data_IF_850119944514
#
_entry.id   IF_850119944514
#
_cell.length_a   1.000
_cell.length_b   1.000
_cell.length_c   1.000
_cell.angle_alpha   90.00
_cell.angle_beta   90.00
_cell.angle_gamma   90.00
#
_symmetry.space_group_name_H-M   'P 1'
#
loop_
_entity.id
_entity.type
_entity.pdbx_description
1 polymer ?
#
# COMPACT_ATOMS: atom_id res chain seq x y z
N UNK A 1 -18.30 13.03 21.39
CA UNK A 1 -17.83 11.54 21.42
C UNK A 1 -16.65 11.79 21.54
N UNK A 2 -15.78 11.29 22.85
CA UNK A 2 -14.05 11.67 22.37
C UNK A 2 -13.24 10.83 21.03
N UNK A 3 -12.41 11.66 20.72
CA UNK A 3 -11.57 11.18 19.48
C UNK A 3 -10.94 9.92 19.96
N UNK A 4 -11.18 8.88 19.46
CA UNK A 4 -10.34 7.74 19.96
C UNK A 4 -8.94 8.25 19.22
N UNK A 5 -7.81 7.92 19.90
CA UNK A 5 -6.60 8.19 19.94
C UNK A 5 -5.59 7.73 18.65
N UNK A 6 -5.38 8.04 17.69
CA UNK A 6 -4.77 7.75 16.39
C UNK A 6 -3.40 6.60 16.60
N UNK A 7 -4.16 4.89 16.69
CA UNK A 7 -2.76 3.66 16.63
C UNK A 7 -1.76 5.03 16.16
N UNK A 8 -0.34 4.91 16.59
CA UNK A 8 0.83 5.46 16.23
C UNK A 8 1.63 4.23 15.44
N UNK A 9 1.60 4.38 14.28
CA UNK A 9 2.37 3.41 13.36
C UNK A 9 3.97 2.86 13.90
N UNK A 10 3.83 1.38 14.07
CA UNK A 10 5.57 1.03 14.42
C UNK A 10 6.77 1.48 12.95
N UNK A 11 7.80 1.85 13.62
CA UNK A 11 8.88 1.89 12.36
C UNK A 11 9.10 0.75 12.01
N UNK A 12 10.22 0.07 10.96
CA UNK A 12 10.75 -0.97 10.25
C UNK A 12 11.32 -1.69 11.67
N UNK A 13 11.04 -2.56 11.97
CA UNK A 13 11.74 -3.83 12.28
C UNK A 13 11.71 -4.97 11.91
N UNK A 14 13.14 -5.94 12.42
CA UNK A 14 13.17 -7.47 12.52
C UNK A 14 12.52 -8.19 13.67
N UNK A 15 12.05 -9.29 13.50
CA UNK A 15 10.76 -10.10 14.10
C UNK A 15 11.23 -11.48 13.68
N UNK A 16 10.82 -11.95 14.71
CA UNK A 16 10.75 -13.57 14.25
C UNK A 16 10.16 -13.68 13.53
N UNK A 17 9.93 -14.94 13.10
CA UNK A 17 9.30 -15.51 11.89
C UNK A 17 7.77 -15.40 12.10
N UNK A 18 7.14 -15.01 11.52
CA UNK A 18 5.29 -15.05 11.47
C UNK A 18 5.06 -16.54 11.79
N UNK A 19 4.10 -16.46 13.20
CA UNK A 19 3.39 -17.63 13.07
C UNK A 19 2.47 -18.46 12.44
N UNK A 20 2.16 -17.50 11.29
CA UNK A 20 1.51 -17.75 10.21
C UNK A 20 2.03 -18.05 8.96
N UNK A 21 1.61 -18.92 7.62
CA UNK A 21 2.02 -18.73 6.14
C UNK A 21 1.77 -17.64 6.03
N UNK A 22 2.75 -16.68 5.22
CA UNK A 22 2.23 -15.56 4.92
C UNK A 22 1.37 -15.63 2.94
N UNK A 23 1.39 -16.80 2.61
CA UNK A 23 0.68 -17.01 1.28
C UNK A 23 -0.66 -17.47 1.28
N UNK A 24 -0.85 -18.54 2.33
CA UNK A 24 -2.05 -19.16 2.70
C UNK A 24 -2.96 -19.10 4.05
N UNK A 25 -1.93 -18.43 5.27
CA UNK A 25 -2.59 -18.74 6.84
C UNK A 25 -1.98 -19.76 7.00
N UNK A 26 -1.84 -20.72 7.00
CA UNK A 26 -1.43 -22.05 7.80
C UNK A 26 -1.03 -21.90 8.91
N UNK A 27 -1.23 -22.32 10.07
CA UNK A 27 -0.10 -22.23 11.29
C UNK A 27 1.08 -22.72 11.38
N UNK A 28 1.98 -22.07 11.78
CA UNK A 28 3.34 -22.48 11.49
C UNK A 28 4.22 -23.51 12.71
N UNK A 29 2.99 -23.31 13.74
CA UNK A 29 3.69 -23.33 15.28
C UNK A 29 4.01 -25.12 15.23
N UNK A 30 5.38 -25.26 15.29
CA UNK A 30 6.06 -26.71 15.30
C UNK A 30 6.23 -27.35 13.90
N UNK A 31 6.56 -26.23 12.62
CA UNK A 31 6.99 -26.34 11.13
C UNK A 31 8.19 -25.84 10.92
N UNK A 32 8.78 -26.97 10.37
CA UNK A 32 10.19 -26.43 9.44
C UNK A 32 10.33 -26.90 8.26
N UNK A 33 10.79 -26.77 7.62
CA UNK A 33 10.80 -26.94 6.09
C UNK A 33 9.81 -25.72 5.47
N UNK A 34 8.64 -26.59 4.67
CA UNK A 34 8.05 -25.83 3.81
C UNK A 34 6.45 -26.03 4.22
N UNK A 35 5.39 -25.39 4.16
CA UNK A 35 3.88 -24.64 4.40
C UNK A 35 3.69 -26.50 3.78
N UNK A 36 3.08 -27.15 4.81
CA UNK A 36 2.01 -28.58 4.85
C UNK A 36 0.91 -28.01 3.61
N UNK A 37 0.28 -26.76 3.48
CA UNK A 37 -0.49 -26.51 2.54
C UNK A 37 -0.54 -26.04 1.47
N UNK A 38 0.81 -25.26 1.39
CA UNK A 38 0.85 -24.48 -0.07
C UNK A 38 2.36 -25.06 -0.57
N UNK A 39 2.83 -25.19 0.28
CA UNK A 39 4.60 -26.17 -0.37
C UNK A 39 5.52 -24.74 -0.37
N UNK A 40 5.28 -23.63 0.47
CA UNK A 40 5.83 -22.52 0.77
C UNK A 40 7.48 -23.02 1.24
N UNK A 41 8.69 -22.39 1.05
CA UNK A 41 9.42 -22.15 2.14
C UNK A 41 9.48 -21.62 3.26
N UNK A 42 9.94 -22.12 4.45
CA UNK A 42 9.97 -21.73 5.75
C UNK A 42 11.05 -22.04 6.46
N UNK A 43 12.17 -22.74 6.21
CA UNK A 43 13.03 -23.58 6.32
C UNK A 43 14.18 -22.23 6.60
N UNK A 44 14.66 -21.97 7.64
CA UNK A 44 16.27 -21.23 7.54
C UNK A 44 16.08 -19.61 7.14
N UNK A 45 14.59 -19.21 7.00
CA UNK A 45 15.40 -17.80 7.68
C UNK A 45 15.23 -17.22 8.71
N UNK A 46 16.22 -16.27 8.86
CA UNK A 46 16.41 -15.96 10.03
C UNK A 46 15.54 -14.85 10.74
N UNK A 47 14.59 -14.52 10.46
CA UNK A 47 13.81 -13.40 10.57
C UNK A 47 12.76 -12.68 9.80
N UNK A 48 11.70 -12.02 10.05
CA UNK A 48 10.72 -11.60 8.95
C UNK A 48 10.71 -9.44 9.37
N UNK A 49 10.98 -9.30 8.26
CA UNK A 49 10.95 -7.77 7.95
C UNK A 49 9.35 -6.67 7.85
N UNK A 50 8.87 -6.41 8.87
CA UNK A 50 7.53 -5.89 9.38
C UNK A 50 7.50 -4.34 9.36
N UNK A 51 6.91 -3.85 8.00
CA UNK A 51 6.78 -2.35 7.70
C UNK A 51 5.47 -2.00 8.03
N UNK A 52 5.09 -0.56 8.41
CA UNK A 52 3.68 -0.12 7.87
C UNK A 52 3.66 0.55 6.99
N UNK A 53 2.98 0.24 5.71
CA UNK A 53 2.70 0.91 4.52
C UNK A 53 1.48 1.75 4.34
N UNK A 54 1.39 2.34 3.24
CA UNK A 54 0.60 2.49 2.16
C UNK A 54 0.53 1.95 0.93
N UNK A 55 0.15 0.72 0.20
CA UNK A 55 0.54 0.59 -1.09
C UNK A 55 0.55 2.00 -2.02
N UNK A 56 0.42 1.86 -3.07
CA UNK A 56 0.21 2.61 -4.34
C UNK A 56 -0.72 1.91 -4.73
N UNK A 57 -1.42 2.64 -5.01
CA UNK A 57 -2.97 1.65 -6.16
C UNK A 57 -2.25 1.08 -6.87
N UNK A 58 -2.88 -0.56 -7.29
CA UNK A 58 -2.51 -0.97 -8.41
C UNK A 58 -4.12 -0.12 -9.00
N UNK A 59 -3.60 0.32 -10.51
CA UNK A 59 -4.45 0.94 -10.87
C UNK A 59 -5.98 0.44 -11.12
N UNK A 60 -7.03 1.47 -10.52
CA UNK A 60 -8.58 1.57 -10.42
C UNK A 60 -8.44 0.22 -11.54
N UNK A 61 -9.23 -0.78 -11.52
CA UNK A 61 -9.31 -1.81 -12.47
C UNK A 61 -9.99 -1.06 -13.55
N UNK A 62 -9.33 -1.30 -15.20
CA UNK A 62 -9.37 -0.45 -16.21
C UNK A 62 -11.15 -0.60 -16.57
N UNK A 63 -12.03 -1.75 -16.24
CA UNK A 63 -13.44 -1.20 -15.98
C UNK A 63 -14.03 -0.33 -15.61
N UNK A 64 -13.13 0.46 -14.06
CA UNK A 64 -14.15 1.46 -13.69
C UNK A 64 -13.64 2.40 -14.69
N UNK A 65 -12.16 2.57 -15.03
CA UNK A 65 -12.31 4.31 -15.55
C UNK A 65 -13.26 4.01 -16.84
N UNK A 66 -13.46 2.54 -17.35
CA UNK A 66 -14.42 2.54 -18.63
C UNK A 66 -15.31 2.81 -18.58
N UNK A 67 -15.72 2.87 -17.67
CA UNK A 67 -17.58 3.14 -17.01
C UNK A 67 -17.35 4.31 -16.74
N UNK A 68 -16.85 4.84 -15.83
CA UNK A 68 -16.50 6.57 -16.33
C UNK A 68 -16.38 7.29 -17.44
N UNK A 69 -15.71 6.92 -18.25
CA UNK A 69 -15.45 7.17 -19.82
C UNK A 69 -17.05 7.09 -20.69
N UNK A 70 -17.55 5.92 -20.39
CA UNK A 70 -19.07 5.11 -21.06
C UNK A 70 -20.33 6.27 -20.13
N UNK A 71 -20.22 6.83 -18.84
CA UNK A 71 -21.22 7.29 -18.38
C UNK A 71 -20.72 8.71 -18.61
N UNK A 72 -19.78 9.05 -19.03
CA UNK A 72 -19.64 10.71 -19.45
C UNK A 72 -20.00 11.10 -21.01
N UNK A 73 -19.65 9.77 -21.67
CA UNK A 73 -20.23 10.11 -23.02
C UNK A 73 -21.70 9.83 -23.03
N UNK A 74 -21.90 8.52 -22.31
CA UNK A 74 -23.55 8.90 -22.45
C UNK A 74 -24.17 10.02 -21.93
N UNK A 75 -23.84 10.64 -20.72
CA UNK A 75 -24.33 11.78 -19.88
C UNK A 75 -24.31 13.05 -20.97
N UNK A 76 -23.15 13.31 -21.96
CA UNK A 76 -22.90 14.38 -23.18
C UNK A 76 -23.92 14.21 -24.04
N UNK A 77 -24.21 12.51 -24.98
CA UNK A 77 -24.81 12.16 -25.34
C UNK A 77 -26.21 12.99 -24.87
N UNK A 78 -27.02 12.39 -24.36
CA UNK A 78 -28.22 12.27 -23.71
C UNK A 78 -28.46 13.77 -23.80
N UNK A 79 -27.30 14.98 -23.16
CA UNK A 79 -28.00 15.96 -22.41
C UNK A 79 -28.21 16.89 -24.11
N UNK A 80 -27.10 16.49 -24.91
CA UNK A 80 -27.63 17.22 -26.40
C UNK A 80 -28.77 16.49 -27.06
N UNK A 81 -29.16 15.34 -26.89
CA UNK A 81 -30.43 14.61 -27.43
C UNK A 81 -31.67 15.43 -26.57
N UNK A 82 -31.41 15.84 -25.09
CA UNK A 82 -32.71 16.36 -24.74
C UNK A 82 -32.39 17.95 -24.87
N UNK A 83 -30.87 18.43 -25.28
CA UNK A 83 -31.39 20.36 -25.60
C UNK A 83 -32.28 20.08 -27.23
N UNK A 84 -31.92 19.07 -27.83
CA UNK A 84 -32.58 19.21 -29.13
C UNK A 84 -33.96 18.93 -29.16
N UNK A 85 -34.42 17.95 -28.28
CA UNK A 85 -36.26 17.72 -27.37
C UNK A 85 -36.58 18.77 -27.06
N UNK A 86 -35.77 19.03 -25.88
CA UNK A 86 -36.21 20.20 -24.77
C UNK A 86 -36.77 21.75 -25.48
N UNK A 87 -36.14 21.79 -26.99
CA UNK A 87 -36.84 22.97 -27.41
C UNK A 87 -38.23 23.19 -28.10
N UNK A 88 -38.61 21.34 -28.28
CA UNK A 88 -39.41 21.05 -28.73
C UNK A 88 -40.64 20.75 -27.87
N UNK A 89 -40.16 19.76 -26.80
CA UNK A 89 -41.12 19.06 -25.56
C UNK A 89 -41.28 19.63 -24.38
N UNK A 90 -40.58 20.73 -24.01
CA UNK A 90 -40.91 21.47 -22.54
C UNK A 90 -39.90 21.69 -22.06
N UNK A 91 -39.21 22.43 -21.53
CA UNK A 91 -38.42 22.93 -20.47
C UNK A 91 -37.72 21.79 -19.64
N UNK A 92 -39.03 21.66 -19.32
CA UNK A 92 -39.87 20.86 -17.39
C UNK A 92 -38.71 19.68 -17.63
N UNK A 93 -39.36 18.56 -18.56
CA UNK A 93 -39.18 18.15 -18.57
C UNK A 93 -37.28 17.49 -18.88
N UNK A 94 -36.90 18.27 -19.36
CA UNK A 94 -35.52 18.26 -19.69
C UNK A 94 -34.26 18.57 -18.70
N UNK A 95 -35.03 19.29 -17.22
CA UNK A 95 -34.64 19.47 -16.35
C UNK A 95 -34.54 18.43 -15.33
N UNK A 96 -36.14 17.87 -15.37
CA UNK A 96 -35.56 16.47 -14.48
C UNK A 96 -34.85 15.03 -14.66
N UNK A 97 -34.99 15.10 -15.95
CA UNK A 97 -33.71 13.79 -16.27
C UNK A 97 -32.59 14.41 -16.45
N UNK A 98 -32.16 15.85 -16.41
CA UNK A 98 -30.57 16.29 -15.87
C UNK A 98 -30.21 15.71 -14.84
N UNK A 99 -31.71 16.47 -13.92
CA UNK A 99 -31.52 16.06 -12.31
C UNK A 99 -31.10 14.85 -12.10
N UNK A 100 -31.82 14.03 -12.28
CA UNK A 100 -31.76 12.44 -12.66
C UNK A 100 -30.89 12.19 -12.54
N UNK A 101 -29.87 12.00 -14.01
CA UNK A 101 -28.35 11.77 -14.49
C UNK A 101 -27.17 12.25 -12.93
N UNK A 102 -27.59 13.38 -12.72
CA UNK A 102 -26.53 14.11 -12.05
C UNK A 102 -26.85 13.28 -10.56
N UNK A 103 -27.92 13.02 -10.22
CA UNK A 103 -28.26 12.22 -8.69
C UNK A 103 -27.75 10.80 -8.92
N UNK A 104 -27.84 10.06 -9.60
CA UNK A 104 -27.50 8.51 -10.52
C UNK A 104 -25.59 9.11 -10.03
N UNK A 105 -25.54 10.09 -10.68
CA UNK A 105 -23.92 9.60 -10.78
C UNK A 105 -23.12 9.98 -9.27
N UNK A 106 -23.94 11.11 -8.56
CA UNK A 106 -23.81 11.89 -7.38
C UNK A 106 -23.63 9.85 -6.56
N UNK A 107 -25.25 9.13 -6.29
CA UNK A 107 -24.82 8.24 -5.99
C UNK A 107 -23.98 7.00 -6.35
N UNK A 108 -23.33 7.18 -7.48
CA UNK A 108 -22.36 6.41 -8.14
C UNK A 108 -20.83 6.93 -7.18
N UNK A 109 -20.96 8.10 -7.53
CA UNK A 109 -19.42 8.25 -6.67
C UNK A 109 -19.22 7.86 -5.48
N UNK A 110 -20.43 8.62 -4.24
CA UNK A 110 -20.62 8.09 -3.08
C UNK A 110 -20.54 6.55 -2.30
N UNK A 111 -21.27 5.99 -3.20
CA UNK A 111 -21.34 4.75 -3.22
C UNK A 111 -20.14 3.76 -3.76
N UNK A 112 -19.55 4.11 -4.51
CA UNK A 112 -18.20 3.78 -5.05
C UNK A 112 -17.07 3.72 -3.75
N UNK A 113 -17.04 2.47 -3.02
CA UNK A 113 -15.86 2.76 -2.03
C UNK A 113 -14.57 3.06 -2.71
N UNK A 114 -14.23 4.21 -2.51
CA UNK A 114 -12.95 4.96 -2.71
C UNK A 114 -12.32 3.47 -1.32
N UNK A 115 -11.13 2.97 -1.92
CA UNK A 115 -11.04 2.11 -1.25
C UNK A 115 -9.76 2.59 -0.26
N UNK A 116 -10.30 3.21 0.60
CA UNK A 116 -9.86 3.98 1.81
C UNK A 116 -8.44 3.88 2.04
N UNK A 117 -7.16 4.63 1.82
CA UNK A 117 -5.97 4.18 1.64
C UNK A 117 -5.80 3.59 3.13
N UNK A 118 -6.03 2.03 3.27
CA UNK A 118 -6.05 1.43 4.30
C UNK A 118 -4.35 1.03 4.32
N UNK A 119 -3.71 1.55 6.22
CA UNK A 119 -2.12 1.39 6.02
C UNK A 119 -2.58 -0.06 5.96
N UNK A 120 -1.31 -0.78 5.78
CA UNK A 120 -1.52 -2.77 5.83
C UNK A 120 0.33 -2.91 6.34
N UNK A 121 0.30 -3.79 6.30
CA UNK A 121 1.36 -4.47 7.37
C UNK A 121 1.67 -5.43 6.06
N UNK A 122 3.08 -4.93 5.84
CA UNK A 122 3.80 -5.46 4.49
C UNK A 122 4.82 -6.22 5.10
N UNK A 123 4.77 -7.42 4.91
CA UNK A 123 6.28 -8.56 5.45
C UNK A 123 6.92 -9.11 4.96
N UNK A 124 7.93 -9.01 5.16
CA UNK A 124 9.09 -9.43 4.11
C UNK A 124 9.76 -10.07 4.55
N UNK A 125 9.73 -11.54 3.99
CA UNK A 125 10.68 -13.11 4.01
C UNK A 125 11.10 -13.52 2.96
N UNK A 126 12.39 -14.78 3.39
CA UNK A 126 12.85 -15.26 1.86
C UNK A 126 11.83 -15.51 1.06
N UNK A 127 10.57 -16.17 1.40
CA UNK A 127 9.67 -16.43 0.24
C UNK A 127 9.23 -15.32 -0.44
N UNK A 128 8.62 -14.12 0.25
CA UNK A 128 8.20 -13.06 -0.56
C UNK A 128 7.79 -12.16 0.13
N UNK A 129 6.76 -11.59 -0.24
CA UNK A 129 6.05 -10.19 0.34
C UNK A 129 4.49 -10.52 0.75
N UNK A 130 4.32 -10.82 2.02
CA UNK A 130 3.19 -10.73 2.72
C UNK A 130 2.43 -9.06 2.85
N UNK A 131 1.55 -8.97 2.27
CA UNK A 131 0.31 -7.99 2.66
C UNK A 131 -0.75 -8.38 3.43
N UNK A 132 -1.07 -7.60 4.60
CA UNK A 132 -2.05 -8.00 5.42
C UNK A 132 -2.65 -6.43 6.03
N UNK A 133 -4.00 -6.10 5.97
CA UNK A 133 -5.00 -4.84 6.79
C UNK A 133 -4.13 -4.75 8.05
N UNK A 134 -3.98 -3.86 8.40
CA UNK A 134 -3.35 -3.19 9.65
C UNK A 134 -4.49 -4.14 10.57
N UNK A 135 -3.65 -4.33 11.34
CA UNK A 135 -4.60 -4.94 12.90
C UNK A 135 -4.70 -6.62 12.30
N UNK A 136 -4.52 -6.97 10.97
CA UNK A 136 -4.76 -8.48 10.89
C UNK A 136 -3.15 -9.33 10.69
N UNK A 137 -3.42 -10.49 10.92
CA UNK A 137 -2.10 -11.09 11.43
C UNK A 137 -1.73 -11.86 9.69
N UNK A 138 -2.58 -12.28 9.01
CA UNK A 138 -1.98 -12.66 7.76
C UNK A 138 -2.96 -12.16 6.84
N UNK A 139 -1.96 -12.37 5.57
CA UNK A 139 -2.09 -11.75 4.36
C UNK A 139 -2.85 -11.50 3.52
N UNK A 140 -3.60 -10.93 2.96
CA UNK A 140 -4.95 -10.81 2.05
C UNK A 140 -3.96 -11.17 0.38
N UNK A 141 -2.97 -10.72 0.49
CA UNK A 141 -2.00 -10.82 -1.20
C UNK A 141 -0.20 -10.93 -0.57
N UNK A 142 -0.21 -12.77 -1.25
CA UNK A 142 1.55 -12.96 -1.13
C UNK A 142 1.99 -12.59 -2.73
N UNK A 143 3.33 -12.24 -2.88
CA UNK A 143 4.03 -12.03 -3.77
C UNK A 143 5.28 -12.83 -3.75
N UNK A 144 5.27 -13.81 -4.86
CA UNK A 144 6.52 -14.55 -4.16
C UNK A 144 8.15 -13.50 -4.74
N UNK A 145 9.22 -14.09 -4.62
CA UNK A 145 10.50 -13.76 -4.91
C UNK A 145 10.72 -14.65 -6.34
N UNK A 146 11.68 -13.64 -7.35
CA UNK A 146 11.81 -14.50 -8.38
C UNK A 146 13.45 -14.58 -8.64
N UNK A 147 14.01 -14.01 -7.82
CA UNK A 147 15.40 -13.51 -6.67
C UNK A 147 16.42 -12.73 -8.03
N UNK A 148 15.86 -12.12 -9.26
CA UNK A 148 16.10 -10.95 -10.11
C UNK A 148 15.68 -9.92 -9.66
N UNK A 149 14.98 -9.32 -8.70
CA UNK A 149 13.89 -8.25 -8.07
C UNK A 149 14.97 -7.05 -7.69
N UNK A 150 14.96 -5.83 -8.04
CA UNK A 150 15.74 -4.61 -7.92
C UNK A 150 14.40 -4.18 -6.68
N UNK A 151 15.66 -3.97 -5.56
CA UNK A 151 15.12 -3.36 -4.05
C UNK A 151 15.27 -1.41 -4.04
N UNK A 152 14.57 -0.58 -4.44
CA UNK A 152 14.39 1.11 -4.51
C UNK A 152 14.08 1.39 -3.88
N UNK A 153 14.39 1.58 -2.50
CA UNK A 153 13.68 2.92 -1.25
C UNK A 153 14.33 4.27 -1.82
N UNK A 154 13.30 5.26 -2.03
CA UNK A 154 13.91 6.57 -1.92
C UNK A 154 13.34 7.37 -1.23
N UNK A 155 14.11 8.09 -0.54
CA UNK A 155 13.73 9.33 0.36
C UNK A 155 12.74 10.03 -0.33
N UNK A 156 11.35 10.42 0.53
CA UNK A 156 10.67 11.65 0.26
C UNK A 156 10.44 12.46 1.31
N UNK A 157 10.64 11.81 2.88
CA UNK A 157 10.75 13.04 4.04
C UNK A 157 11.46 12.45 4.80
N UNK A 158 10.87 13.29 6.45
CA UNK A 158 11.85 12.84 7.04
C UNK A 158 11.31 11.42 7.75
N UNK A 159 10.00 11.12 7.63
CA UNK A 159 9.53 9.67 8.58
C UNK A 159 8.63 8.94 7.68
N UNK A 160 8.50 9.83 6.48
CA UNK A 160 7.68 8.75 5.29
C UNK A 160 8.52 8.64 3.67
N UNK A 161 9.05 7.31 3.29
CA UNK A 161 9.67 6.75 2.77
C UNK A 161 8.97 5.95 1.64
N UNK A 162 9.60 6.44 0.48
CA UNK A 162 8.79 5.20 -0.74
C UNK A 162 9.64 4.13 -1.14
N UNK A 163 9.20 3.09 -1.24
CA UNK A 163 9.60 1.52 -1.73
C UNK A 163 9.35 1.13 -2.73
N UNK A 164 9.93 1.17 -4.39
CA UNK A 164 9.84 0.52 -5.29
C UNK A 164 10.42 -0.80 -5.78
N UNK A 165 9.44 -2.40 -6.10
CA UNK A 165 10.47 -3.50 -6.19
C UNK A 165 10.09 -3.73 -7.72
N UNK A 166 11.35 -3.64 -8.27
CA UNK A 166 11.60 -3.76 -9.60
C UNK A 166 11.90 -5.41 -10.06
N UNK A 167 10.73 -6.20 -10.90
CA UNK A 167 11.78 -6.93 -12.33
C UNK A 167 11.87 -6.80 -13.39
N UNK A 168 13.34 -7.03 -13.64
CA UNK A 168 13.58 -6.79 -15.42
C UNK A 168 12.70 -7.54 -16.21
N UNK A 169 12.72 -6.45 -17.20
CA UNK A 169 11.43 -7.48 -18.53
C UNK A 169 12.66 -7.37 -19.62
N UNK A 170 12.08 -8.49 -20.41
CA UNK A 170 13.22 -8.28 -21.31
C UNK A 170 13.50 -7.27 -22.40
N UNK A 171 14.59 -6.67 -22.88
CA UNK A 171 14.81 -5.54 -23.42
C UNK A 171 15.38 -4.16 -22.26
N UNK A 172 15.60 -4.71 -20.94
CA UNK A 172 16.16 -3.40 -20.14
C UNK A 172 15.42 -2.99 -20.04
N UNK A 173 13.68 -2.91 -19.85
CA UNK A 173 12.87 -2.35 -18.98
C UNK A 173 12.70 -2.95 -17.55
N UNK A 174 12.21 -1.75 -16.66
CA UNK A 174 11.69 -2.47 -15.60
C UNK A 174 10.27 -2.46 -15.26
N UNK A 175 9.56 -3.35 -14.98
CA UNK A 175 8.10 -3.40 -14.84
C UNK A 175 8.47 -3.36 -12.63
N UNK A 176 7.34 -2.59 -12.29
CA UNK A 176 7.26 -2.37 -10.87
C UNK A 176 6.71 -3.63 -10.44
N UNK A 177 6.56 -4.26 -9.42
CA UNK A 177 5.51 -5.65 -9.09
C UNK A 177 5.26 -4.54 -7.72
N UNK A 178 5.90 -4.43 -7.13
CA UNK A 178 5.03 -3.87 -5.93
C UNK A 178 5.94 -2.10 -5.74
N UNK A 179 4.88 -1.30 -5.16
CA UNK A 179 4.97 0.20 -4.99
C UNK A 179 4.45 0.04 -3.20
N UNK A 180 5.11 1.25 -2.36
CA UNK A 180 4.36 1.53 -1.30
C UNK A 180 4.85 2.59 -0.47
N UNK A 181 4.35 3.42 -0.37
CA UNK A 181 5.14 4.85 0.91
C UNK A 181 4.85 3.80 2.33
N UNK A 182 5.73 4.07 3.09
CA UNK A 182 5.68 3.32 4.05
C UNK A 182 6.55 4.04 5.25
N UNK A 183 6.13 4.43 6.36
CA UNK A 183 6.83 4.71 7.58
C UNK A 183 8.52 4.80 8.14
N UNK A 184 9.59 5.54 7.82
CA UNK A 184 10.77 5.06 8.04
C UNK A 184 11.36 6.17 8.25
N UNK A 185 12.65 6.10 9.43
CA UNK A 185 13.56 7.26 9.87
C UNK A 185 14.98 6.92 8.38
N UNK A 186 15.01 8.44 7.97
CA UNK A 186 16.00 8.16 6.97
C UNK A 186 17.33 7.52 7.05
N UNK A 187 18.03 7.26 8.46
CA UNK A 187 18.80 6.68 9.13
C UNK A 187 18.92 5.09 8.68
N UNK A 188 17.65 4.78 9.00
CA UNK A 188 17.22 3.67 8.99
C UNK A 188 16.91 2.89 7.06
N UNK A 189 17.13 3.93 6.51
CA UNK A 189 16.56 3.52 4.78
C UNK A 189 17.60 2.41 3.72
N UNK A 190 18.80 2.78 4.75
CA UNK A 190 20.23 1.78 4.35
C UNK A 190 20.17 0.24 4.55
N UNK A 191 19.62 0.24 5.79
CA UNK A 191 19.53 -0.77 6.19
C UNK A 191 17.84 -2.06 5.94
N UNK A 192 17.04 -0.67 5.38
CA UNK A 192 16.12 -1.77 4.74
C UNK A 192 16.61 -1.93 3.62
N UNK A 193 16.83 -1.35 2.68
CA UNK A 193 17.28 -1.75 1.29
C UNK A 193 17.82 -3.31 1.55
N UNK A 194 19.05 -2.85 2.16
CA UNK A 194 19.99 -4.20 2.23
C UNK A 194 19.23 -5.74 2.96
N UNK A 195 18.08 -5.17 4.31
CA UNK A 195 17.31 -6.21 4.44
C UNK A 195 16.29 -7.09 4.09
N UNK A 196 15.46 -6.30 2.61
CA UNK A 196 15.13 -6.71 2.35
C UNK A 196 15.45 -7.29 0.61
N UNK A 197 16.86 -6.52 0.39
CA UNK A 197 17.45 -7.09 -1.40
C UNK A 197 18.51 -8.81 -0.44
N UNK A 198 18.80 -8.65 0.62
CA UNK A 198 18.97 -10.43 1.52
C UNK A 198 18.19 -11.15 1.37
N UNK A 199 16.92 -11.07 1.74
CA UNK A 199 15.67 -11.74 1.73
C UNK A 199 15.31 -11.72 0.59
N UNK A 200 15.23 -11.25 -0.87
CA UNK A 200 15.07 -11.60 -2.39
C UNK A 200 16.44 -12.70 -2.94
N UNK A 201 17.60 -12.00 -2.22
CA UNK A 201 18.37 -13.54 -3.17
C UNK A 201 18.76 -14.64 -2.16
N UNK A 202 18.30 -14.44 -0.95
CA UNK A 202 18.90 -15.13 0.00
C UNK A 202 19.97 -15.17 1.03
N UNK A 203 20.47 -14.07 0.63
CA UNK A 203 21.57 -13.90 1.48
C UNK A 203 21.39 -13.41 2.84
N UNK A 204 22.74 -13.53 3.78
CA UNK A 204 22.72 -13.47 5.06
C UNK A 204 21.92 -12.38 6.27
N UNK A 205 21.35 -11.70 6.09
CA UNK A 205 20.50 -10.71 7.11
C UNK A 205 21.46 -9.62 7.31
N UNK A 206 21.51 -8.64 6.88
CA UNK A 206 22.41 -7.37 7.33
C UNK A 206 22.07 -7.06 9.38
N UNK A 207 22.85 -6.92 10.20
CA UNK A 207 22.45 -6.84 11.84
C UNK A 207 21.48 -5.16 12.07
N UNK A 208 20.49 -5.32 12.45
CA UNK A 208 19.89 -3.99 12.59
C UNK A 208 20.34 -2.80 13.45
N UNK A 209 20.22 -1.65 12.93
CA UNK A 209 20.90 -0.46 13.38
C UNK A 209 20.99 -0.32 14.49
N UNK A 210 21.61 -0.16 15.46
CA UNK A 210 21.82 -0.01 16.95
C UNK A 210 20.41 1.71 17.58
N UNK A 211 19.56 0.94 18.14
CA UNK A 211 18.62 2.40 17.76
C UNK A 211 19.31 3.37 18.64
N UNK A 212 19.93 4.39 17.99
CA UNK A 212 20.42 6.10 18.47
C UNK A 212 19.07 6.51 19.72
N UNK A 213 19.21 6.19 20.95
CA UNK A 213 18.05 6.95 22.18
C UNK A 213 18.52 7.94 21.58
N UNK A 214 16.95 8.91 21.61
CA UNK A 214 16.76 10.04 20.81
C UNK A 214 17.52 11.16 22.03
N UNK A 215 18.52 11.47 21.46
CA UNK A 215 20.07 12.65 22.50
C UNK A 215 19.20 13.24 23.33
N UNK A 216 19.24 13.35 24.64
CA UNK A 216 18.18 14.06 25.85
C UNK A 216 18.40 15.44 25.31
N UNK A 217 19.20 15.66 24.90
CA UNK A 217 20.06 17.28 24.52
C UNK A 217 19.37 17.64 23.54
N UNK A 218 18.60 17.24 22.24
CA UNK A 218 18.08 17.61 21.23
C UNK A 218 16.62 18.64 21.26
N UNK A 219 16.11 17.93 22.96
CA UNK A 219 14.46 18.74 23.12
C UNK A 219 15.07 20.09 24.10
N UNK A 220 16.05 20.83 23.90
CA UNK A 220 15.59 22.30 24.20
C UNK A 220 14.65 22.85 24.04
N UNK A 221 13.24 23.51 25.16
CA UNK A 221 12.53 24.07 24.29
C UNK A 221 13.08 24.83 23.66
N UNK A 222 12.16 25.65 22.14
CA UNK A 222 12.73 26.40 21.67
C UNK A 222 12.31 27.82 22.44
N UNK A 223 13.24 28.71 22.28
CA UNK A 223 12.79 29.57 23.15
C UNK A 223 11.58 30.46 22.75
N UNK A 224 10.69 31.05 23.65
CA UNK A 224 9.84 31.13 23.86
C UNK A 224 9.56 32.48 23.77
N UNK A 225 9.76 33.32 22.53
CA UNK A 225 9.47 34.20 22.00
C UNK A 225 7.85 34.65 22.39
N UNK A 226 7.60 35.28 23.20
CA UNK A 226 6.54 36.23 24.11
C UNK A 226 6.87 37.73 23.18
N UNK A 227 5.81 37.57 22.37
CA UNK A 227 6.05 39.20 21.58
C UNK A 227 4.71 40.04 22.33
N UNK A 228 5.87 40.66 23.56
CA UNK A 228 4.39 42.38 23.61
C UNK A 228 3.95 43.05 22.88
#
# INVERSE_FOLDING_TARGET
MPKKPRPTLPFPFLGDHPSRCISCGYDLAGVAGKCPECGIRIDGEPGAVYIAGVPKFEDPNPWRRAAFIILAVAATLLSQFFFLIGVLVGFLISLLVLAGVLIAVFAFVVTSRSKKRSIERITFTRAGIGRAAWGREFGDVFIPWRGDEVVEPKSVGTVWQHLTIKTPKVGGLFHSIFECGFRCRREELIWIRHAIQSMAHDEPLPEPPIPTEPNPETTQPGPNTIDT
#
